data_IF_585964746649
#
_entry.id   IF_585964746649
#
_cell.length_a   1.000
_cell.length_b   1.000
_cell.length_c   1.000
_cell.angle_alpha   90.00
_cell.angle_beta   90.00
_cell.angle_gamma   90.00
#
_symmetry.space_group_name_H-M   'P 1'
#
loop_
_entity.id
_entity.type
_entity.pdbx_description
1 polymer ?
#
# COMPACT_ATOMS: atom_id res chain seq x y z
N UNK A 1 14.08 13.07 19.92
CA UNK A 1 14.99 13.51 19.19
C UNK A 1 16.65 14.55 19.39
N UNK A 2 16.14 15.55 20.09
CA UNK A 2 17.46 16.17 19.92
C UNK A 2 18.58 15.27 21.24
N UNK A 3 17.76 14.72 22.04
CA UNK A 3 18.46 13.90 22.77
C UNK A 3 19.10 12.84 22.39
N UNK A 4 18.54 11.66 21.55
CA UNK A 4 19.11 10.95 20.35
C UNK A 4 20.82 11.76 19.87
N UNK A 5 19.99 12.56 18.92
CA UNK A 5 21.36 13.25 18.42
C UNK A 5 22.19 13.53 19.17
N UNK A 6 22.15 13.99 20.19
CA UNK A 6 23.21 14.14 21.41
C UNK A 6 23.93 13.64 22.03
N UNK A 7 23.27 12.81 22.20
CA UNK A 7 23.50 11.78 23.63
C UNK A 7 23.43 10.54 23.22
N UNK A 8 23.09 10.01 21.75
CA UNK A 8 23.08 8.33 21.23
C UNK A 8 22.99 8.50 19.84
N UNK A 9 23.80 8.98 19.47
CA UNK A 9 24.63 9.39 17.58
C UNK A 9 24.27 8.23 17.08
N UNK A 10 24.45 6.68 17.70
CA UNK A 10 24.51 5.65 16.77
C UNK A 10 23.21 4.74 17.57
N UNK A 11 22.44 5.12 18.29
CA UNK A 11 20.74 4.80 18.74
C UNK A 11 19.75 5.43 18.64
N UNK A 12 19.56 6.26 17.47
CA UNK A 12 18.75 6.76 16.52
C UNK A 12 17.30 6.60 16.31
N UNK A 13 16.59 5.62 16.89
CA UNK A 13 15.33 4.93 16.57
C UNK A 13 14.31 5.62 16.81
N UNK A 14 14.38 7.04 17.25
CA UNK A 14 12.93 7.71 16.84
C UNK A 14 13.32 8.79 15.75
N UNK A 15 14.38 9.20 15.66
CA UNK A 15 14.85 10.43 14.01
C UNK A 15 14.96 8.94 13.18
N UNK A 16 15.06 7.80 13.64
CA UNK A 16 15.14 6.33 11.94
C UNK A 16 14.14 6.36 11.87
N UNK A 17 12.58 6.34 12.68
CA UNK A 17 11.09 6.21 12.59
C UNK A 17 10.49 7.51 11.93
N UNK A 18 10.70 8.79 12.39
CA UNK A 18 10.30 9.68 11.93
C UNK A 18 10.92 9.95 10.41
N UNK A 19 11.93 9.78 10.21
CA UNK A 19 12.28 9.64 8.78
C UNK A 19 11.59 8.74 8.17
N UNK A 20 11.36 7.36 8.39
CA UNK A 20 10.52 6.37 7.89
C UNK A 20 8.97 6.82 7.50
N UNK A 21 8.85 7.74 8.42
CA UNK A 21 7.05 8.32 8.26
C UNK A 21 6.84 9.69 7.37
N UNK A 22 8.03 10.41 7.27
CA UNK A 22 8.18 11.00 6.47
C UNK A 22 7.76 10.90 4.34
N UNK A 23 8.73 9.21 4.32
CA UNK A 23 8.80 8.98 3.32
C UNK A 23 7.22 8.57 3.16
N UNK A 24 6.43 8.09 3.79
CA UNK A 24 5.35 7.61 3.73
C UNK A 24 3.92 8.90 3.74
N UNK A 25 4.19 9.98 4.26
CA UNK A 25 3.38 11.19 4.67
C UNK A 25 3.81 12.57 3.76
N UNK A 26 3.70 12.29 2.53
CA UNK A 26 3.51 14.06 2.16
C UNK A 26 2.08 15.22 2.21
N UNK A 27 1.11 14.64 2.50
CA UNK A 27 -0.31 15.10 2.51
C UNK A 27 -1.08 14.52 3.20
N UNK A 28 -2.51 15.00 3.65
CA UNK A 28 -2.84 14.81 4.26
C UNK A 28 -3.77 13.36 3.93
N UNK A 29 -3.83 13.00 2.90
CA UNK A 29 -4.63 11.90 2.24
C UNK A 29 -3.90 11.05 2.76
N UNK A 30 -2.54 10.94 2.86
CA UNK A 30 -1.68 9.60 2.89
C UNK A 30 -1.64 9.26 4.51
N UNK A 31 -1.74 10.37 5.43
CA UNK A 31 -2.05 10.90 6.54
C UNK A 31 -3.52 9.70 7.23
N UNK A 32 -4.35 10.08 6.16
CA UNK A 32 -5.78 9.59 6.04
C UNK A 32 -5.65 7.80 5.89
N UNK A 33 -5.12 7.58 4.89
CA UNK A 33 -5.07 6.16 4.61
C UNK A 33 -3.86 5.54 5.54
N UNK A 34 -3.31 5.98 6.24
CA UNK A 34 -2.59 5.35 7.09
C UNK A 34 -3.10 5.23 8.71
N UNK A 35 -4.17 6.20 9.07
CA UNK A 35 -5.25 6.39 10.40
C UNK A 35 -5.85 4.86 9.75
N UNK A 36 -6.77 5.13 8.34
CA UNK A 36 -7.49 3.94 7.87
C UNK A 36 -7.15 2.57 8.29
N UNK A 37 -6.18 2.68 7.57
CA UNK A 37 -5.61 1.05 8.25
C UNK A 37 -4.95 0.68 9.70
N UNK A 38 -4.91 2.17 10.58
CA UNK A 38 -4.27 1.92 11.84
C UNK A 38 -3.35 1.55 12.13
N UNK A 39 -1.99 2.39 11.54
CA UNK A 39 -0.80 2.05 11.01
C UNK A 39 -0.56 3.91 12.16
N UNK A 40 -1.55 4.69 11.92
CA UNK A 40 -1.34 6.01 13.00
C UNK A 40 -2.32 6.07 13.74
N UNK A 41 -2.49 6.74 15.05
CA UNK A 41 -3.65 6.81 15.90
C UNK A 41 -3.47 8.45 15.60
N UNK A 42 -4.23 9.16 15.15
CA UNK A 42 -4.69 10.73 15.19
C UNK A 42 -5.12 11.02 16.75
N UNK A 43 -3.81 11.97 17.25
CA UNK A 43 -4.01 12.42 18.59
C UNK A 43 -4.10 14.09 18.64
N UNK A 44 -3.54 14.61 17.50
CA UNK A 44 -4.04 15.87 16.80
C UNK A 44 -5.34 16.64 16.24
N UNK A 45 -6.11 15.87 16.44
CA UNK A 45 -7.68 16.02 15.69
C UNK A 45 -7.48 15.97 14.16
N UNK A 46 -6.63 16.64 13.81
CA UNK A 46 -6.60 16.58 12.26
C UNK A 46 -5.86 16.05 11.86
N UNK A 47 -5.73 15.26 9.90
CA UNK A 47 -4.58 14.60 9.57
C UNK A 47 -3.87 15.22 9.09
N UNK A 48 -3.93 16.97 8.38
CA UNK A 48 -3.34 18.06 8.26
C UNK A 48 -2.30 18.06 9.02
N UNK A 49 -2.39 18.47 10.17
CA UNK A 49 -1.15 18.87 10.99
C UNK A 49 -0.65 18.18 11.46
N UNK A 50 -1.27 16.36 11.60
CA UNK A 50 0.07 14.96 11.09
C UNK A 50 0.88 15.27 10.22
N UNK A 51 0.21 15.66 8.81
CA UNK A 51 1.41 15.69 7.94
C UNK A 51 2.79 16.79 7.88
N UNK A 52 1.56 18.45 8.28
CA UNK A 52 2.75 18.54 8.65
C UNK A 52 3.57 18.99 9.45
N UNK A 53 3.66 18.16 10.71
CA UNK A 53 4.43 17.65 11.76
C UNK A 53 5.77 16.96 11.65
N UNK A 54 5.24 16.29 10.86
CA UNK A 54 6.36 14.67 10.16
C UNK A 54 6.80 15.59 9.09
N UNK A 55 6.48 16.98 8.16
CA UNK A 55 7.27 17.45 6.86
C UNK A 55 8.36 17.90 8.05
N UNK A 56 7.93 18.71 8.74
CA UNK A 56 8.57 20.28 9.45
C UNK A 56 9.50 19.64 10.42
N UNK A 57 9.83 18.62 10.74
CA UNK A 57 10.33 17.60 12.33
C UNK A 57 11.38 17.06 10.91
N UNK A 58 11.01 16.28 10.13
CA UNK A 58 11.97 15.40 9.64
C UNK A 58 12.52 16.54 8.52
N UNK A 59 12.65 17.73 8.10
CA UNK A 59 13.19 18.33 7.35
C UNK A 59 14.29 19.46 8.68
N UNK A 60 14.46 18.62 9.31
CA UNK A 60 15.56 19.61 10.47
C UNK A 60 16.27 18.19 11.12
N UNK A 61 16.16 17.04 10.27
CA UNK A 61 17.18 15.97 10.50
C UNK A 61 17.69 15.54 9.74
N UNK A 62 19.11 15.32 9.62
CA UNK A 62 20.39 14.90 8.95
C UNK A 62 20.00 13.40 8.54
N UNK A 63 19.85 12.56 7.47
CA UNK A 63 19.75 11.53 7.30
C UNK A 63 21.24 10.63 8.03
N UNK A 64 20.56 9.74 8.18
CA UNK A 64 21.47 8.39 8.88
C UNK A 64 21.24 7.32 8.47
N UNK A 65 22.09 6.42 8.75
CA UNK A 65 21.80 4.73 8.64
C UNK A 65 20.48 4.94 8.98
N UNK A 66 19.29 4.76 8.54
CA UNK A 66 18.43 4.14 9.36
C UNK A 66 18.18 2.77 9.91
N UNK A 67 18.16 1.82 11.25
CA UNK A 67 17.91 0.75 11.16
C UNK A 67 16.61 0.31 11.05
N UNK A 68 15.37 0.84 9.60
CA UNK A 68 14.85 0.38 8.81
C UNK A 68 14.51 0.45 7.33
N UNK A 69 16.24 0.53 7.14
CA UNK A 69 16.88 0.63 5.56
C UNK A 69 16.08 -0.59 5.02
N UNK A 70 16.26 -1.65 6.14
CA UNK A 70 15.81 -3.11 5.21
C UNK A 70 14.46 -2.98 4.84
N UNK A 71 13.64 -2.62 5.50
CA UNK A 71 12.06 -2.68 5.91
C UNK A 71 11.81 -1.19 4.70
N UNK A 72 12.77 0.00 4.50
CA UNK A 72 12.20 0.52 3.61
C UNK A 72 12.65 0.06 1.96
N UNK A 73 13.70 -1.07 1.95
CA UNK A 73 13.86 -1.61 0.72
C UNK A 73 12.88 -2.75 0.36
N UNK A 74 12.58 -3.25 1.44
CA UNK A 74 11.45 -4.42 1.11
C UNK A 74 10.17 -3.99 0.91
N UNK A 75 9.95 -2.68 0.81
CA UNK A 75 8.57 -2.45 0.93
C UNK A 75 8.69 -1.47 -0.66
N UNK A 76 10.13 -1.16 -1.27
CA UNK A 76 10.37 -0.66 -2.38
C UNK A 76 10.42 -2.30 -3.29
N UNK A 77 10.90 -2.68 -2.87
CA UNK A 77 11.16 -3.87 -3.92
C UNK A 77 9.55 -4.75 -3.96
N UNK A 78 8.57 -4.70 -3.29
CA UNK A 78 7.07 -4.90 -2.76
C UNK A 78 6.48 -4.04 -3.60
N UNK A 79 6.48 -2.80 -3.95
CA UNK A 79 5.83 -1.98 -4.89
C UNK A 79 6.40 -2.43 -6.47
N UNK A 80 7.91 -2.32 -6.45
CA UNK A 80 7.98 -2.39 -7.51
C UNK A 80 7.92 -3.76 -8.42
N UNK A 81 7.12 -4.95 -8.08
CA UNK A 81 7.15 -5.67 -8.28
C UNK A 81 5.73 -5.65 -9.21
N UNK A 82 5.80 -6.21 -10.57
CA UNK A 82 4.78 -6.01 -11.71
C UNK A 82 3.42 -6.67 -11.28
N UNK A 83 3.84 -7.53 -10.61
CA UNK A 83 2.46 -8.59 -10.45
C UNK A 83 1.70 -7.83 -9.08
N UNK A 84 2.58 -7.03 -7.88
CA UNK A 84 1.89 -6.62 -6.96
C UNK A 84 0.87 -5.14 -7.84
N UNK A 85 1.64 -4.58 -8.85
CA UNK A 85 0.76 -3.87 -9.49
C UNK A 85 -0.34 -4.43 -10.19
N UNK A 86 -0.33 -5.29 -11.17
CA UNK A 86 -1.71 -6.02 -11.60
C UNK A 86 -2.48 -6.51 -10.61
N UNK A 87 -2.11 -6.60 -9.47
CA UNK A 87 -3.05 -7.61 -8.53
C UNK A 87 -3.60 -6.01 -7.75
N UNK A 88 -3.00 -5.21 -7.56
CA UNK A 88 -3.24 -4.23 -6.77
C UNK A 88 -4.74 -3.31 -8.18
N UNK A 89 -4.46 -3.10 -9.20
CA UNK A 89 -5.40 -2.56 -10.30
C UNK A 89 -6.77 -3.92 -10.33
N UNK A 90 -6.33 -4.94 -10.31
CA UNK A 90 -7.64 -5.56 -10.31
C UNK A 90 -8.07 -5.83 -9.40
N UNK A 91 -7.71 -5.68 -8.28
CA UNK A 91 -8.67 -5.46 -7.06
C UNK A 91 -9.42 -4.33 -6.63
N UNK A 92 -8.83 -3.18 -7.32
CA UNK A 92 -9.41 -1.75 -7.05
C UNK A 92 -10.39 -1.79 -8.13
N UNK A 93 -10.88 -2.47 -9.17
CA UNK A 93 -11.61 -2.47 -10.47
C UNK A 93 -12.59 -3.50 -10.26
N UNK A 94 -12.53 -5.00 -9.91
CA UNK A 94 -13.59 -5.62 -9.91
C UNK A 94 -13.43 -6.24 -8.71
N UNK A 95 -12.87 -5.65 -7.43
CA UNK A 95 -13.03 -6.16 -6.35
C UNK A 95 -13.33 -4.68 -5.31
N UNK A 96 -13.75 -3.56 -5.71
CA UNK A 96 -14.03 -2.28 -4.77
C UNK A 96 -15.57 -2.66 -4.46
N UNK A 97 -16.27 -3.06 -5.01
CA UNK A 97 -17.37 -3.36 -4.90
C UNK A 97 -18.23 -5.19 -4.98
N UNK A 98 -18.36 -5.71 -3.67
CA UNK A 98 -18.88 -7.01 -3.92
C UNK A 98 -19.49 -7.30 -4.96
N UNK A 99 -20.46 -6.81 -5.64
CA UNK A 99 -21.53 -6.57 -6.57
C UNK A 99 -20.64 -6.74 -7.63
N UNK A 100 -19.95 -5.85 -7.88
CA UNK A 100 -18.83 -6.10 -9.19
C UNK A 100 -17.64 -7.30 -9.27
N UNK A 101 -17.41 -7.53 -7.57
CA UNK A 101 -16.70 -8.61 -7.82
C UNK A 101 -17.33 -9.94 -8.16
N UNK A 102 -18.58 -9.88 -7.90
CA UNK A 102 -19.62 -11.05 -7.90
C UNK A 102 -20.08 -11.34 -9.56
N UNK A 103 -20.58 -10.54 -9.84
CA UNK A 103 -20.73 -10.12 -11.61
C UNK A 103 -19.75 -10.86 -12.16
N UNK A 104 -18.50 -10.07 -12.02
CA UNK A 104 -17.30 -10.72 -12.72
C UNK A 104 -17.14 -12.11 -12.61
N UNK A 105 -16.82 -12.19 -11.54
CA UNK A 105 -16.86 -14.00 -11.25
C UNK A 105 -17.86 -15.02 -12.16
N UNK A 106 -18.94 -14.56 -11.88
CA UNK A 106 -20.58 -15.34 -12.52
C UNK A 106 -20.06 -15.00 -14.20
N UNK A 107 -19.51 -13.71 -15.19
CA UNK A 107 -19.31 -13.62 -16.51
C UNK A 107 -18.01 -14.72 -16.51
N UNK A 108 -17.33 -14.56 -15.41
CA UNK A 108 -15.70 -15.77 -16.26
C UNK A 108 -16.71 -16.90 -16.32
N UNK A 109 -17.55 -17.53 -15.09
CA UNK A 109 -18.29 -18.69 -15.35
C UNK A 109 -18.67 -19.17 -16.11
N UNK A 110 -19.79 -18.37 -16.98
CA UNK A 110 -20.92 -18.57 -17.81
C UNK A 110 -19.89 -18.60 -19.31
N UNK A 111 -18.62 -17.85 -19.44
CA UNK A 111 -17.69 -17.68 -20.85
C UNK A 111 -17.46 -19.00 -20.72
N UNK A 112 -16.83 -20.00 -19.73
CA UNK A 112 -16.25 -21.03 -20.03
C UNK A 112 -17.29 -21.95 -20.02
N UNK A 113 -18.57 -21.90 -19.09
CA UNK A 113 -19.27 -22.85 -19.43
C UNK A 113 -20.06 -22.78 -20.93
N UNK A 114 -19.89 -21.89 -21.44
CA UNK A 114 -20.34 -21.71 -23.32
C UNK A 114 -19.53 -21.66 -24.29
N UNK A 115 -18.04 -21.92 -23.90
CA UNK A 115 -16.55 -23.02 -24.46
C UNK A 115 -16.82 -24.28 -24.62
N UNK A 116 -16.67 -24.65 -23.47
CA UNK A 116 -17.29 -26.54 -23.17
C UNK A 116 -18.61 -26.60 -23.71
N UNK A 117 -19.95 -25.75 -23.92
CA UNK A 117 -20.99 -26.40 -24.49
C UNK A 117 -20.81 -26.27 -25.86
N UNK A 118 -20.00 -25.04 -26.88
CA UNK A 118 -19.35 -24.77 -28.58
C UNK A 118 -18.27 -26.00 -28.28
N UNK A 119 -17.81 -26.50 -27.60
CA UNK A 119 -16.81 -27.80 -28.15
C UNK A 119 -17.30 -29.16 -27.98
N UNK A 120 -18.26 -29.20 -27.17
CA UNK A 120 -19.36 -30.67 -27.52
C UNK A 120 -19.79 -30.43 -27.96
N UNK A 121 -20.87 -29.40 -28.61
CA UNK A 121 -21.73 -29.31 -29.67
C UNK A 121 -21.14 -29.53 -31.09
N UNK A 122 -20.12 -29.16 -31.56
CA UNK A 122 -19.10 -29.28 -32.82
C UNK A 122 -18.67 -31.03 -32.57
N UNK A 123 -17.97 -31.83 -31.73
CA UNK A 123 -17.71 -32.66 -31.28
C UNK A 123 -19.18 -34.02 -31.66
N UNK A 124 -20.36 -32.96 -31.56
CA UNK A 124 -21.95 -34.20 -31.05
C UNK A 124 -21.95 -33.98 -32.70
N UNK A 125 -21.94 -33.19 -33.61
CA UNK A 125 -22.26 -33.30 -35.11
C UNK A 125 -21.96 -34.62 -35.84
N UNK A 126 -22.80 -35.75 -36.15
CA UNK A 126 -22.69 -36.79 -36.65
C UNK A 126 -21.83 -36.27 -38.37
N UNK A 127 -20.79 -36.87 -38.95
CA UNK A 127 -20.33 -36.82 -40.04
C UNK A 127 -21.22 -36.88 -41.41
#
# INVERSE_FOLDING_TARGET
MALEVFHYPTETHVCNYANLMDYLIDTEKDVDLLVEKGIIVNCLGDNESIAKMFNTICSRITPSPSCYHQIAEDMKNHYNKRWNHLKATLISVYFTNLWTGTATVAAIVLLILTVIQAVCSIKSVPK
#
